data_IF_025287397352
#
_entry.id   IF_025287397352
#
_cell.length_a   1.000
_cell.length_b   1.000
_cell.length_c   1.000
_cell.angle_alpha   90.00
_cell.angle_beta   90.00
_cell.angle_gamma   90.00
#
_symmetry.space_group_name_H-M   'P 1'
#
loop_
_entity.id
_entity.type
_entity.pdbx_description
1 polymer ?
#
# COMPACT_ATOMS: atom_id res chain seq x y z
N UNK A 1 -12.56 3.14 18.77
CA UNK A 1 -12.65 3.05 17.04
C UNK A 1 -12.08 4.01 16.60
N UNK A 2 -11.45 3.94 15.88
CA UNK A 2 -10.80 4.96 14.79
C UNK A 2 -11.58 6.12 14.15
N UNK A 3 -11.79 6.96 14.11
CA UNK A 3 -12.88 7.77 13.16
C UNK A 3 -12.38 7.44 11.74
N UNK A 4 -13.11 6.40 11.02
CA UNK A 4 -11.94 5.86 10.16
C UNK A 4 -12.61 6.62 8.82
N UNK A 5 -13.16 8.01 9.11
CA UNK A 5 -12.77 8.33 7.56
C UNK A 5 -12.01 9.64 7.75
N UNK A 6 -11.65 10.05 8.86
CA UNK A 6 -10.82 11.45 8.65
C UNK A 6 -9.17 10.91 8.89
N UNK A 7 -9.61 9.77 9.58
CA UNK A 7 -7.72 9.23 9.47
C UNK A 7 -6.87 8.38 8.75
N UNK A 8 -7.90 7.39 7.58
CA UNK A 8 -7.92 6.89 6.46
C UNK A 8 -7.23 8.00 5.89
N UNK A 9 -8.33 8.76 5.62
CA UNK A 9 -7.76 9.56 4.07
C UNK A 9 -6.58 10.14 4.56
N UNK A 10 -5.95 10.37 5.42
CA UNK A 10 -4.56 10.97 6.19
C UNK A 10 -3.42 10.18 5.29
N UNK A 11 -4.03 8.56 5.83
CA UNK A 11 -2.93 7.27 5.86
C UNK A 11 -3.18 7.48 4.35
N UNK A 12 -3.97 7.24 3.55
CA UNK A 12 -4.23 7.59 2.11
C UNK A 12 -3.45 8.25 1.11
N UNK A 13 -3.02 9.56 1.65
CA UNK A 13 -2.77 10.53 1.18
C UNK A 13 -1.26 10.34 1.31
N UNK A 14 -0.62 9.90 2.24
CA UNK A 14 0.74 9.31 3.11
C UNK A 14 1.00 8.20 1.80
N UNK A 15 0.22 7.13 1.73
CA UNK A 15 0.58 6.06 0.91
C UNK A 15 0.82 6.04 -0.13
N UNK A 16 -0.39 7.13 -0.94
CA UNK A 16 0.01 7.84 -2.54
C UNK A 16 1.25 8.53 -2.56
N UNK A 17 1.80 9.58 -1.62
CA UNK A 17 3.39 10.07 -1.57
C UNK A 17 4.38 9.04 -1.35
N UNK A 18 4.01 8.05 -0.75
CA UNK A 18 5.37 7.11 -0.93
C UNK A 18 5.60 6.14 -1.80
N UNK A 19 4.22 5.87 -2.42
CA UNK A 19 4.08 5.11 -3.75
C UNK A 19 4.13 5.38 -4.92
N UNK A 20 3.45 6.52 -5.41
CA UNK A 20 3.57 7.43 -6.57
C UNK A 20 2.08 7.28 -7.01
N UNK A 21 1.65 6.68 -6.31
CA UNK A 21 -0.09 6.32 -6.80
C UNK A 21 -0.61 7.84 -7.08
N UNK A 22 -1.39 8.02 -8.47
CA UNK A 22 -2.14 8.93 -9.03
C UNK A 22 -3.61 8.49 -8.57
N UNK A 23 -4.53 7.93 -8.15
CA UNK A 23 -5.68 7.50 -7.27
C UNK A 23 -5.86 8.64 -6.40
N UNK A 24 -7.34 8.99 -6.70
CA UNK A 24 -8.00 9.92 -5.29
C UNK A 24 -8.01 9.08 -3.52
N UNK A 25 -8.23 9.91 -2.95
CA UNK A 25 -7.75 9.03 -1.73
C UNK A 25 -9.19 8.33 -1.35
N UNK A 26 -10.45 8.94 -2.31
CA UNK A 26 -11.44 8.85 -2.06
C UNK A 26 -11.91 6.85 -2.90
N UNK A 27 -11.33 7.54 -3.45
CA UNK A 27 -10.89 6.24 -4.19
C UNK A 27 -10.74 4.58 -3.78
N UNK A 28 -9.12 4.83 -3.38
CA UNK A 28 -8.19 4.18 -2.19
C UNK A 28 -9.16 3.63 -1.64
N UNK A 29 -9.77 4.65 -0.77
CA UNK A 29 -10.48 4.06 0.24
C UNK A 29 -11.63 2.63 0.63
N UNK A 30 -12.77 3.46 -1.30
CA UNK A 30 -13.93 2.40 -1.42
C UNK A 30 -13.12 1.21 -1.63
N UNK A 31 -11.86 1.20 -2.36
CA UNK A 31 -11.61 0.11 -3.18
C UNK A 31 -10.57 -0.82 -1.96
N UNK A 32 -9.81 -0.51 -1.18
CA UNK A 32 -9.65 -1.05 0.21
C UNK A 32 -10.44 -1.45 1.01
N UNK A 33 -11.91 -1.44 1.57
CA UNK A 33 -12.98 -1.63 2.42
C UNK A 33 -13.57 -2.86 1.43
N UNK A 34 -13.33 -3.01 0.10
CA UNK A 34 -13.93 -3.42 -0.81
C UNK A 34 -13.00 -4.74 -0.36
N UNK A 35 -11.94 -4.92 -0.72
CA UNK A 35 -10.93 -6.08 -0.10
C UNK A 35 -11.27 -7.27 0.63
N UNK A 36 -11.70 -8.38 0.10
CA UNK A 36 -12.09 -9.75 0.85
C UNK A 36 -10.35 -10.07 1.70
N UNK A 37 -10.81 -10.52 3.06
CA UNK A 37 -9.91 -10.31 4.17
C UNK A 37 -8.48 -11.72 3.41
N UNK A 38 -9.40 -12.75 2.73
CA UNK A 38 -7.90 -13.54 2.42
C UNK A 38 -7.34 -13.31 1.17
N UNK A 39 -7.67 -12.10 0.45
CA UNK A 39 -6.68 -11.20 -0.31
C UNK A 39 -5.84 -10.21 0.67
N UNK A 40 -6.62 -9.57 1.71
CA UNK A 40 -5.56 -8.84 2.64
C UNK A 40 -4.57 -9.26 3.05
N UNK A 41 -4.51 -10.47 3.47
CA UNK A 41 -3.53 -12.00 4.21
C UNK A 41 -2.72 -12.10 2.79
N UNK A 42 -2.81 -11.85 1.57
CA UNK A 42 -1.89 -12.62 1.05
C UNK A 42 -1.28 -11.57 0.41
N UNK A 43 -1.92 -10.42 0.02
CA UNK A 43 -1.28 -9.09 -0.46
C UNK A 43 -0.11 -8.61 0.80
N UNK A 44 -0.67 -8.04 1.92
CA UNK A 44 0.46 -8.59 3.01
C UNK A 44 1.55 -9.26 3.41
N UNK A 45 1.60 -10.44 2.98
CA UNK A 45 2.65 -11.30 3.11
C UNK A 45 3.59 -11.35 1.82
N UNK A 46 2.90 -10.58 0.60
CA UNK A 46 3.98 -10.44 -0.57
C UNK A 46 4.45 -9.12 -0.08
N UNK A 47 4.00 -8.26 0.15
CA UNK A 47 4.28 -6.88 0.55
C UNK A 47 5.50 -7.00 1.72
N UNK A 48 5.47 -7.78 2.68
CA UNK A 48 6.41 -8.00 3.41
C UNK A 48 7.53 -8.64 3.30
N UNK A 49 7.43 -9.33 2.16
CA UNK A 49 8.58 -9.91 1.24
C UNK A 49 9.30 -9.05 0.38
N UNK A 50 8.88 -7.91 0.54
CA UNK A 50 9.39 -6.63 -0.54
C UNK A 50 10.11 -5.86 0.68
N UNK A 51 9.50 -6.22 1.97
CA UNK A 51 10.24 -4.74 2.79
C UNK A 51 10.70 -5.28 3.31
N UNK A 52 11.23 -6.82 3.62
CA UNK A 52 12.49 -7.57 4.49
C UNK A 52 13.81 -7.62 3.79
N UNK A 53 13.26 -7.62 2.22
CA UNK A 53 15.00 -7.50 1.57
C UNK A 53 16.32 -6.38 1.55
N UNK A 54 15.39 -5.67 2.26
CA UNK A 54 16.11 -4.18 2.48
C UNK A 54 16.59 -3.85 3.53
N UNK A 55 17.90 -4.21 4.33
CA UNK A 55 18.79 -3.90 5.47
C UNK A 55 20.02 -2.58 5.04
N UNK A 56 19.02 -1.65 4.30
CA UNK A 56 19.87 0.01 4.08
C UNK A 56 19.07 0.18 4.63
N UNK A 57 19.12 1.87 4.47
CA UNK A 57 18.70 3.16 5.09
C UNK A 57 17.48 3.25 4.02
N UNK A 58 16.61 4.07 4.82
CA UNK A 58 15.07 4.47 4.09
C UNK A 58 15.40 4.84 2.32
N UNK A 59 16.03 5.98 2.43
CA UNK A 59 16.65 6.90 1.36
C UNK A 59 16.83 6.43 -0.21
N UNK A 60 17.79 4.59 0.82
CA UNK A 60 18.66 3.78 -0.42
C UNK A 60 17.27 2.97 -0.67
N UNK A 61 16.53 2.40 0.36
CA UNK A 61 15.10 1.35 0.35
C UNK A 61 14.21 1.60 -0.56
N UNK A 62 13.47 3.42 -0.98
CA UNK A 62 12.33 3.93 -0.81
C UNK A 62 12.52 3.75 -2.13
N UNK A 63 12.89 4.12 -2.83
CA UNK A 63 13.30 4.46 -4.97
C UNK A 63 12.98 2.68 -5.01
N UNK A 64 13.96 1.44 -3.90
CA UNK A 64 13.49 0.33 -5.18
C UNK A 64 12.22 -0.30 -4.48
N UNK A 65 11.36 -0.25 -2.93
CA UNK A 65 10.35 -0.22 -2.86
C UNK A 65 9.65 0.25 -3.45
N UNK A 66 9.24 1.45 -3.96
CA UNK A 66 8.41 1.75 -5.30
C UNK A 66 8.62 1.41 -6.58
N UNK A 67 9.87 1.07 -7.08
CA UNK A 67 9.85 0.07 -7.78
C UNK A 67 9.07 -1.25 -7.45
N UNK A 68 9.68 -1.99 -6.51
CA UNK A 68 8.49 -3.40 -6.49
C UNK A 68 7.52 -3.79 -5.87
N UNK A 69 6.69 -2.13 -5.17
CA UNK A 69 5.31 -2.04 -4.70
C UNK A 69 4.73 -1.85 -6.32
N UNK A 70 5.30 -1.10 -7.27
CA UNK A 70 4.20 -0.71 -8.96
C UNK A 70 4.38 -2.24 -9.35
N UNK A 71 5.49 -3.14 -9.42
CA UNK A 71 5.23 -4.37 -9.85
C UNK A 71 4.21 -5.29 -9.53
N UNK A 72 4.17 -5.23 -8.46
CA UNK A 72 2.96 -6.11 -7.42
C UNK A 72 1.52 -5.77 -7.73
N UNK A 73 1.46 -3.78 -7.94
CA UNK A 73 0.64 -3.42 -8.20
C UNK A 73 0.31 -4.06 -9.32
N UNK A 74 0.65 -4.11 -10.38
CA UNK A 74 0.13 -4.42 -11.85
C UNK A 74 -0.29 -5.81 -11.79
N UNK A 75 0.50 -6.91 -11.06
CA UNK A 75 0.21 -8.11 -10.96
C UNK A 75 -0.99 -8.64 -10.31
N UNK A 76 -1.50 -7.96 -8.99
CA UNK A 76 -2.38 -8.19 -8.29
C UNK A 76 -3.35 -7.28 -9.02
N UNK A 77 -3.74 -6.55 -9.58
CA UNK A 77 -4.35 -5.42 -10.78
C UNK A 77 -4.69 -4.37 -9.43
N UNK A 78 -3.78 -4.11 -8.32
CA UNK A 78 -4.49 -3.31 -7.48
C UNK A 78 -3.74 -2.05 -7.65
N UNK A 79 -4.05 -0.87 -6.99
CA UNK A 79 -3.21 0.28 -6.78
C UNK A 79 -2.13 0.10 -6.07
N UNK A 80 -1.13 0.64 -6.06
CA UNK A 80 0.28 0.71 -5.23
C UNK A 80 -0.15 1.03 -3.53
N UNK A 81 -0.82 2.21 -3.38
CA UNK A 81 -1.29 3.04 -2.22
C UNK A 81 -1.80 1.62 -1.46
N UNK A 82 -2.90 1.17 -2.30
CA UNK A 82 -3.82 0.08 -1.85
C UNK A 82 -2.62 -0.91 -0.93
N UNK A 83 -1.86 -1.48 -1.98
CA UNK A 83 -1.27 -2.49 -1.58
C UNK A 83 -0.58 -2.25 -0.02
N UNK A 84 0.01 -1.06 0.10
CA UNK A 84 0.98 -0.16 1.45
C UNK A 84 -0.11 -0.09 2.50
N UNK A 85 -1.34 0.37 2.06
CA UNK A 85 -1.93 0.05 3.26
C UNK A 85 -2.37 -0.94 3.65
N UNK A 86 -2.78 -2.25 3.05
CA UNK A 86 -2.75 -3.76 3.04
C UNK A 86 -2.02 -4.11 4.19
N UNK A 87 -0.58 -3.71 3.86
CA UNK A 87 0.57 -3.88 4.84
C UNK A 87 0.77 -3.47 6.08
N UNK A 88 -0.23 -1.89 6.34
CA UNK A 88 0.07 -0.90 7.45
C UNK A 88 -0.85 -1.40 8.38
N UNK A 89 -2.01 -2.34 7.91
CA UNK A 89 -3.08 -2.64 8.05
C UNK A 89 -3.72 -3.85 9.04
#
# INVERSE_FOLDING_TARGET
MLNFNADFIKFAEVARCLTGSTMSNSEIYYKYISIKPNVKKRIHNKVDGIVKKSDISFNEAHPLFVVYINILAVEEKLDPAILLLLYLS
#
